data_IF_273637804781
#
_entry.id   IF_273637804781
#
_cell.length_a   1.000
_cell.length_b   1.000
_cell.length_c   1.000
_cell.angle_alpha   90.00
_cell.angle_beta   90.00
_cell.angle_gamma   90.00
#
_symmetry.space_group_name_H-M   'P 1'
#
loop_
_entity.id
_entity.type
_entity.pdbx_description
1 polymer ?
#
# COMPACT_ATOMS: atom_id res chain seq x y z
N UNK A 1 -10.00 2.49 -15.48
CA UNK A 1 -10.25 1.60 -14.09
C UNK A 1 -10.92 2.38 -13.13
N UNK A 2 -11.88 2.33 -12.07
CA UNK A 2 -12.36 2.79 -10.79
C UNK A 2 -11.82 3.00 -9.72
N UNK A 3 -11.59 3.59 -8.78
CA UNK A 3 -10.75 3.65 -7.22
C UNK A 3 -11.14 2.15 -6.54
N UNK A 4 -12.13 1.79 -6.31
CA UNK A 4 -12.80 0.71 -6.16
C UNK A 4 -11.41 -0.47 -6.60
N UNK A 5 -11.66 -0.92 -7.89
CA UNK A 5 -10.76 -2.19 -8.35
C UNK A 5 -9.25 -1.32 -8.59
N UNK A 6 -8.58 -0.37 -8.25
CA UNK A 6 -7.38 0.27 -7.62
C UNK A 6 -7.03 -0.40 -6.27
N UNK A 7 -7.85 0.14 -5.32
CA UNK A 7 -8.18 -0.42 -4.12
C UNK A 7 -7.92 -1.87 -3.84
N UNK A 8 -8.42 -2.63 -4.28
CA UNK A 8 -8.63 -4.39 -4.85
C UNK A 8 -7.27 -4.96 -5.23
N UNK A 9 -7.01 -4.30 -6.26
CA UNK A 9 -5.67 -4.54 -7.04
C UNK A 9 -3.89 -4.12 -5.79
N UNK A 10 -4.44 -3.30 -5.58
CA UNK A 10 -3.11 -2.48 -4.54
C UNK A 10 -3.50 -3.71 -3.12
N UNK A 11 -4.62 -4.20 -2.53
CA UNK A 11 -4.27 -5.21 -1.45
C UNK A 11 -4.04 -6.84 -2.22
N UNK A 12 -4.54 -7.24 -3.23
CA UNK A 12 -3.75 -8.42 -3.64
C UNK A 12 -2.44 -8.27 -3.69
N UNK A 13 -1.99 -7.17 -4.36
CA UNK A 13 -0.62 -6.57 -4.18
C UNK A 13 0.10 -6.92 -2.89
N UNK A 14 -0.35 -6.09 -1.84
CA UNK A 14 0.42 -5.89 -0.32
C UNK A 14 -0.18 -8.01 -0.16
N UNK A 15 -0.93 -8.60 -0.09
CA UNK A 15 -0.77 -10.03 0.22
C UNK A 15 -0.29 -10.34 -0.26
N UNK A 16 0.52 -10.95 -1.48
CA UNK A 16 1.28 -11.77 -2.53
C UNK A 16 2.29 -11.18 -2.67
N UNK A 17 3.12 -9.90 -2.63
CA UNK A 17 4.17 -9.81 -3.04
C UNK A 17 4.90 -8.83 -1.91
N UNK A 18 3.97 -8.60 -0.61
CA UNK A 18 5.06 -7.99 0.43
C UNK A 18 4.80 -8.75 1.64
N UNK A 19 5.72 -9.15 2.52
CA UNK A 19 6.26 -9.73 3.60
C UNK A 19 5.53 -9.17 4.58
N UNK A 20 4.84 -8.85 5.67
CA UNK A 20 4.30 -8.06 6.82
C UNK A 20 5.44 -8.28 7.97
N UNK A 21 5.33 -7.44 8.63
CA UNK A 21 6.73 -7.96 10.17
C UNK A 21 5.66 -9.46 10.33
N UNK A 22 6.11 -9.83 11.58
CA UNK A 22 5.76 -11.29 12.24
C UNK A 22 4.73 -10.89 12.92
N UNK A 23 3.74 -11.74 12.56
CA UNK A 23 2.43 -11.39 13.21
C UNK A 23 1.65 -10.18 13.25
N UNK A 24 1.93 -9.81 11.75
CA UNK A 24 1.35 -8.03 11.39
C UNK A 24 0.37 -8.27 10.17
N UNK A 25 0.05 -7.30 9.68
CA UNK A 25 -0.84 -7.22 7.99
C UNK A 25 -0.93 -5.82 8.14
N UNK A 26 -0.66 -5.52 6.86
CA UNK A 26 -0.33 -3.95 6.20
C UNK A 26 -2.16 -3.67 5.65
N UNK A 27 -2.67 -2.90 6.49
CA UNK A 27 -3.89 -2.41 6.31
C UNK A 27 -3.70 -1.08 5.35
N UNK A 28 -4.68 -0.99 3.95
CA UNK A 28 -5.05 0.33 3.60
C UNK A 28 -5.40 1.36 4.24
N UNK A 29 -4.76 2.50 3.99
CA UNK A 29 -5.41 3.82 4.79
C UNK A 29 -5.77 4.72 4.52
N UNK A 30 -5.42 4.87 3.02
CA UNK A 30 -5.84 6.19 1.96
C UNK A 30 -5.30 5.84 0.46
N UNK A 31 -6.47 6.09 -0.28
CA UNK A 31 -6.42 6.05 -1.62
C UNK A 31 -6.44 7.55 -2.16
N UNK A 32 -5.55 8.24 -3.30
CA UNK A 32 -5.55 9.48 -3.51
C UNK A 32 -6.04 9.27 -4.96
N UNK A 33 -6.67 10.05 -6.28
CA UNK A 33 -6.54 10.26 -7.32
C UNK A 33 -5.51 10.96 -7.97
N UNK A 34 -5.17 10.69 -8.86
CA UNK A 34 -3.86 11.37 -9.32
C UNK A 34 -4.73 11.38 -10.82
N UNK A 35 -4.08 12.27 -12.18
CA UNK A 35 -4.54 12.16 -13.60
C UNK A 35 -3.89 10.72 -13.96
N UNK A 36 -3.01 9.83 -13.26
CA UNK A 36 -2.36 8.88 -14.66
C UNK A 36 -2.73 7.57 -13.92
N UNK A 37 -3.54 7.62 -12.21
CA UNK A 37 -3.77 6.65 -11.42
C UNK A 37 -4.21 6.94 -9.94
N UNK A 38 -4.17 6.19 -9.13
CA UNK A 38 -4.26 6.35 -7.59
C UNK A 38 -2.95 6.20 -6.92
N UNK A 39 -2.89 6.83 -5.74
CA UNK A 39 -2.12 5.69 -5.00
C UNK A 39 -2.78 5.51 -3.95
N UNK A 40 -2.11 4.85 -3.22
CA UNK A 40 -2.74 3.63 -2.55
C UNK A 40 -1.60 3.49 -1.37
N UNK A 41 -2.08 4.16 -0.19
CA UNK A 41 -0.94 4.40 1.12
C UNK A 41 -1.93 3.17 1.90
N UNK A 42 -0.95 2.50 2.49
CA UNK A 42 -1.16 1.61 3.50
C UNK A 42 -0.19 1.42 4.85
N UNK A 43 -0.73 0.58 5.91
CA UNK A 43 0.47 0.68 7.11
C UNK A 43 0.23 -0.03 7.40
N UNK A 44 1.52 -0.58 8.73
CA UNK A 44 0.84 -1.89 10.13
C UNK A 44 -0.21 -1.33 10.97
N UNK A 45 -0.78 -2.76 10.67
CA UNK A 45 -2.44 -3.02 11.69
C UNK A 45 -1.74 -2.84 12.55
N UNK A 46 -0.49 -3.33 13.35
CA UNK A 46 -0.60 -3.27 14.80
C UNK A 46 -0.04 -2.15 14.82
N UNK A 47 0.28 -1.05 14.69
CA UNK A 47 0.91 0.46 14.13
C UNK A 47 -0.26 1.01 14.27
N UNK A 48 -1.24 1.10 13.80
CA UNK A 48 -2.42 1.74 13.26
C UNK A 48 -3.31 1.17 14.88
N UNK A 49 -3.67 -0.12 15.40
CA UNK A 49 -3.92 -0.12 16.71
C UNK A 49 -3.11 0.15 18.20
N UNK A 50 -2.04 0.62 17.82
CA UNK A 50 -1.57 0.25 19.18
C UNK A 50 -0.59 1.46 19.13
N UNK A 51 -0.54 2.23 18.02
CA UNK A 51 0.36 3.40 18.14
C UNK A 51 1.73 3.35 18.33
N UNK A 52 1.77 2.33 18.72
CA UNK A 52 3.65 1.86 18.94
C UNK A 52 4.32 1.72 17.65
N UNK A 53 5.55 2.42 17.93
CA UNK A 53 6.69 3.42 16.76
C UNK A 53 7.40 2.11 16.45
N UNK A 54 7.29 1.01 17.49
CA UNK A 54 8.15 0.28 16.62
C UNK A 54 7.58 -1.24 15.47
N UNK A 55 6.26 -0.69 15.61
CA UNK A 55 5.90 -1.02 13.94
C UNK A 55 5.21 -0.46 12.59
N UNK A 56 5.81 0.69 13.41
CA UNK A 56 5.48 1.61 12.02
C UNK A 56 6.09 1.86 10.69
N UNK A 57 5.79 1.52 9.72
CA UNK A 57 6.08 2.04 8.33
C UNK A 57 6.88 2.92 7.62
N UNK A 58 7.58 3.40 8.53
CA UNK A 58 8.35 4.87 8.10
C UNK A 58 8.78 5.15 6.86
N UNK A 59 8.46 5.73 5.91
CA UNK A 59 9.20 5.73 4.53
C UNK A 59 8.77 4.90 3.78
N UNK A 60 7.69 4.02 3.85
CA UNK A 60 6.93 3.24 2.72
C UNK A 60 6.41 4.49 1.96
N UNK A 61 6.62 3.91 0.60
CA UNK A 61 6.04 4.85 -0.34
C UNK A 61 4.65 3.62 -0.82
N UNK A 62 3.84 4.86 -1.28
CA UNK A 62 2.09 4.11 -1.69
C UNK A 62 2.48 3.32 -2.76
N UNK A 63 1.51 2.54 -2.58
CA UNK A 63 1.25 1.89 -4.40
C UNK A 63 1.09 2.86 -5.24
N UNK A 64 1.58 2.84 -6.28
CA UNK A 64 0.76 3.58 -7.25
C UNK A 64 0.02 2.30 -8.34
N UNK A 65 -0.68 3.00 -9.06
CA UNK A 65 -1.99 1.90 -9.77
C UNK A 65 -2.74 2.51 -10.89
N UNK A 66 -2.10 2.51 -12.23
CA UNK A 66 -2.10 3.07 -13.60
C UNK A 66 -3.48 3.49 -13.46
N UNK A 67 -3.95 3.52 -14.53
CA UNK A 67 -5.49 3.58 -14.94
C UNK A 67 -5.74 2.65 -15.42
N UNK A 68 -4.45 1.99 -16.03
CA UNK A 68 -4.91 0.64 -16.93
C UNK A 68 -4.86 -0.54 -16.44
N UNK A 69 -4.17 -0.52 -14.66
CA UNK A 69 -4.11 -1.61 -14.06
C UNK A 69 -2.60 -1.98 -13.61
N UNK A 70 -1.76 -1.17 -14.01
CA UNK A 70 -0.56 -1.42 -13.81
C UNK A 70 -0.08 -0.98 -12.04
N UNK A 71 0.72 -1.99 -11.56
CA UNK A 71 1.05 -1.67 -10.38
C UNK A 71 2.25 -1.25 -10.60
N UNK A 72 2.67 0.03 -10.46
CA UNK A 72 4.12 0.86 -11.17
C UNK A 72 4.78 0.55 -9.50
N UNK A 73 6.37 -0.25 -9.63
CA UNK A 73 6.89 -0.44 -8.29
C UNK A 73 7.89 0.75 -8.12
N UNK A 74 7.60 1.57 -7.28
CA UNK A 74 9.11 2.51 -6.75
C UNK A 74 10.19 1.63 -5.92
N UNK A 75 10.49 0.53 -6.33
CA UNK A 75 11.70 0.33 -5.58
C UNK A 75 13.19 0.88 -6.01
N UNK A 76 13.35 1.42 -5.79
CA UNK A 76 15.00 2.34 -5.63
C UNK A 76 15.48 0.98 -5.49
N UNK A 77 16.10 0.42 -6.27
CA UNK A 77 17.47 -0.35 -6.19
C UNK A 77 18.55 0.74 -6.10
N UNK A 78 18.88 0.31 -4.66
CA UNK A 78 19.93 0.66 -4.16
C UNK A 78 20.64 -0.43 -3.95
#
# INVERSE_FOLDING_TARGET
MTEQNAKKLAQEYILTKMIPLEDDAYSITRVEEFSEGWYVYYQSSKFLQTRDMGYSLVGNTPIFVSKDGLIVESRRNW
#
